data_IF_438432517669
#
_entry.id   IF_438432517669
#
_cell.length_a   1.000
_cell.length_b   1.000
_cell.length_c   1.000
_cell.angle_alpha   90.00
_cell.angle_beta   90.00
_cell.angle_gamma   90.00
#
_symmetry.space_group_name_H-M   'P 1'
#
loop_
_entity.id
_entity.type
_entity.pdbx_description
1 polymer ?
#
# COMPACT_ATOMS: atom_id res chain seq x y z
N UNK A 1 -10.07 -5.06 19.18
CA UNK A 1 -10.25 -5.11 17.29
C UNK A 1 -11.19 -6.19 17.04
N UNK A 2 -12.67 -6.06 17.14
CA UNK A 2 -12.94 -7.68 16.57
C UNK A 2 -14.00 -7.94 15.21
N UNK A 3 -12.98 -8.61 14.37
CA UNK A 3 -13.85 -8.87 12.87
C UNK A 3 -14.59 -9.40 12.66
N UNK A 4 -15.05 -10.44 14.05
CA UNK A 4 -16.42 -11.07 14.11
C UNK A 4 -18.18 -10.09 13.72
N UNK A 5 -18.06 -9.03 13.86
CA UNK A 5 -19.11 -7.85 13.61
C UNK A 5 -18.20 -7.07 12.70
N UNK A 6 -18.42 -7.36 11.02
CA UNK A 6 -18.26 -6.91 10.00
C UNK A 6 -19.12 -6.09 9.88
N UNK A 7 -18.54 -4.72 9.48
CA UNK A 7 -19.25 -3.49 9.36
C UNK A 7 -18.79 -2.50 7.73
N UNK A 8 -19.88 -1.77 7.10
CA UNK A 8 -19.52 -1.21 6.44
C UNK A 8 -18.22 -0.34 6.29
N UNK A 9 -18.22 0.24 7.35
CA UNK A 9 -17.05 0.87 7.62
C UNK A 9 -15.39 0.69 7.67
N UNK A 10 -15.56 -1.33 7.78
CA UNK A 10 -14.61 -2.09 7.36
C UNK A 10 -14.06 -2.22 6.22
N UNK A 11 -14.98 -2.17 5.64
CA UNK A 11 -14.46 -2.20 3.94
C UNK A 11 -14.40 -0.85 2.87
N UNK A 12 -15.09 0.29 3.77
CA UNK A 12 -14.58 1.73 3.17
C UNK A 12 -12.99 1.66 3.94
N UNK A 13 -12.21 1.45 4.99
CA UNK A 13 -11.00 1.14 5.77
C UNK A 13 -9.72 0.67 4.68
N UNK A 14 -10.89 -0.93 4.16
CA UNK A 14 -9.73 -1.66 3.13
C UNK A 14 -9.77 -0.54 2.14
N UNK A 15 -11.36 -0.13 1.44
CA UNK A 15 -11.17 0.37 0.03
C UNK A 15 -10.00 1.40 -0.09
N UNK A 16 -10.00 2.19 1.25
CA UNK A 16 -9.12 3.65 1.59
C UNK A 16 -7.80 2.93 1.68
N UNK A 17 -7.59 2.28 2.11
CA UNK A 17 -6.20 1.61 1.96
C UNK A 17 -5.04 1.00 1.13
N UNK A 18 -6.12 0.47 -0.19
CA UNK A 18 -6.10 -0.20 -1.26
C UNK A 18 -5.71 1.21 -2.31
N UNK A 19 -6.82 1.89 -2.34
CA UNK A 19 -6.41 3.43 -2.78
C UNK A 19 -5.21 4.29 -2.61
N UNK A 20 -5.12 4.08 -1.79
CA UNK A 20 -4.03 5.13 -0.89
C UNK A 20 -2.62 4.52 -1.80
N UNK A 21 -2.42 3.16 -1.36
CA UNK A 21 -1.66 2.18 -2.05
C UNK A 21 -1.05 2.21 -3.69
N UNK A 22 -2.31 2.30 -4.07
CA UNK A 22 -2.46 2.30 -5.85
C UNK A 22 -2.18 4.01 -6.25
N UNK A 23 -2.09 4.86 -5.74
CA UNK A 23 -2.02 6.35 -5.55
C UNK A 23 -0.20 6.14 -4.84
N UNK A 24 0.25 5.83 -4.43
CA UNK A 24 1.32 5.94 -3.56
C UNK A 24 2.33 5.44 -4.39
N UNK A 25 2.14 4.26 -4.96
CA UNK A 25 3.03 3.70 -6.66
C UNK A 25 3.48 4.89 -7.13
N UNK A 26 3.11 5.47 -8.03
CA UNK A 26 3.26 6.48 -9.31
C UNK A 26 4.15 7.56 -8.24
N UNK A 27 3.76 8.04 -7.34
CA UNK A 27 4.19 9.14 -6.47
C UNK A 27 5.74 8.49 -5.50
N UNK A 28 5.42 7.23 -5.09
CA UNK A 28 6.99 6.51 -4.86
C UNK A 28 7.83 6.13 -6.27
N UNK A 29 7.60 6.12 -7.02
CA UNK A 29 8.01 5.64 -8.41
C UNK A 29 8.84 7.19 -8.69
N UNK A 30 8.19 8.18 -8.37
CA UNK A 30 8.33 9.58 -8.94
C UNK A 30 9.84 10.10 -8.19
N UNK A 31 9.50 9.80 -6.55
CA UNK A 31 10.26 9.72 -5.87
C UNK A 31 11.52 8.89 -5.82
N UNK A 32 11.63 7.78 -6.02
CA UNK A 32 12.41 6.88 -6.21
C UNK A 32 13.33 7.09 -7.59
N UNK A 33 12.86 7.50 -8.31
CA UNK A 33 13.54 7.97 -9.56
C UNK A 33 14.50 9.28 -9.06
N UNK A 34 14.08 9.81 -8.84
CA UNK A 34 14.67 11.30 -8.16
C UNK A 34 15.99 11.07 -7.55
N UNK A 35 15.46 10.43 -6.55
CA UNK A 35 16.46 10.12 -5.64
C UNK A 35 17.92 9.12 -6.27
N UNK A 36 17.51 8.55 -6.82
CA UNK A 36 19.15 7.78 -8.04
C UNK A 36 18.99 8.64 -8.78
N UNK A 37 18.59 9.93 -9.43
CA UNK A 37 19.00 10.45 -10.51
C UNK A 37 19.19 9.70 -12.19
N UNK A 38 17.71 8.85 -11.97
CA UNK A 38 17.23 8.20 -13.35
C UNK A 38 15.56 8.55 -14.17
N UNK A 39 15.64 8.14 -15.02
CA UNK A 39 14.35 8.20 -15.60
C UNK A 39 13.11 7.75 -15.24
N UNK A 40 11.97 8.56 -15.08
CA UNK A 40 10.79 7.97 -14.36
C UNK A 40 10.33 6.88 -15.62
N UNK A 41 10.03 6.99 -16.78
CA UNK A 41 9.76 5.83 -17.77
C UNK A 41 10.47 4.20 -17.69
N UNK A 42 11.81 4.87 -16.75
CA UNK A 42 12.51 3.46 -17.26
C UNK A 42 12.32 2.81 -15.75
N UNK A 43 11.72 3.57 -14.67
CA UNK A 43 11.30 2.75 -13.54
C UNK A 43 9.87 2.33 -13.46
N UNK A 44 8.86 3.08 -14.45
CA UNK A 44 7.83 2.39 -14.73
C UNK A 44 7.63 1.27 -15.19
N UNK A 45 8.60 0.81 -16.20
CA UNK A 45 9.10 -0.34 -17.41
C UNK A 45 9.59 -1.14 -16.57
N UNK A 46 10.58 -1.02 -15.66
CA UNK A 46 11.13 -2.10 -14.40
C UNK A 46 9.79 -2.26 -13.47
N UNK A 47 8.81 -1.56 -12.84
CA UNK A 47 8.07 -1.83 -11.84
C UNK A 47 6.99 -3.08 -12.55
N UNK A 48 6.52 -2.71 -14.26
CA UNK A 48 5.95 -3.67 -14.40
C UNK A 48 6.27 -5.26 -14.85
N UNK A 49 7.76 -5.14 -14.80
CA UNK A 49 8.68 -6.28 -15.29
C UNK A 49 9.58 -6.79 -14.79
N UNK A 50 10.21 -6.15 -13.79
CA UNK A 50 10.67 -6.62 -12.89
C UNK A 50 10.04 -6.88 -11.38
N UNK A 51 10.05 -8.45 -11.04
CA UNK A 51 9.30 -8.81 -9.63
C UNK A 51 10.36 -8.07 -8.60
N UNK A 52 11.24 -8.29 -8.64
CA UNK A 52 12.17 -7.58 -6.94
C UNK A 52 11.88 -6.19 -7.13
N UNK A 53 11.71 -5.30 -7.88
CA UNK A 53 11.29 -3.60 -8.39
C UNK A 53 10.40 -3.10 -7.80
N UNK A 54 9.48 -4.35 -8.25
CA UNK A 54 7.91 -4.28 -7.66
C UNK A 54 7.55 -4.57 -6.26
N UNK A 55 7.89 -5.67 -6.04
CA UNK A 55 7.88 -5.70 -4.71
C UNK A 55 8.67 -4.43 -3.54
N UNK A 56 9.80 -3.98 -3.85
CA UNK A 56 10.20 -3.04 -3.52
C UNK A 56 9.56 -1.14 -3.13
N UNK A 57 8.88 -1.23 -4.97
CA UNK A 57 7.72 -0.20 -4.91
C UNK A 57 6.87 -0.13 -4.11
N UNK A 58 5.78 -1.56 -4.80
CA UNK A 58 4.64 -1.99 -3.39
C UNK A 58 4.89 -2.08 -1.73
N UNK A 59 6.29 -2.44 -1.45
CA UNK A 59 6.46 -1.85 0.24
C UNK A 59 6.46 -0.70 0.60
N UNK A 60 7.44 0.08 -0.35
CA UNK A 60 7.59 1.36 0.35
C UNK A 60 5.78 2.17 0.36
N UNK A 61 5.37 2.59 -0.92
CA UNK A 61 4.27 2.82 -1.39
C UNK A 61 2.99 2.39 0.18
N UNK A 62 3.12 1.38 0.41
CA UNK A 62 2.32 0.91 1.19
C UNK A 62 2.17 1.32 2.87
N UNK A 63 3.72 1.99 3.12
CA UNK A 63 3.45 2.99 4.23
C UNK A 63 2.92 4.63 4.07
N UNK A 64 2.15 4.55 2.97
CA UNK A 64 1.24 6.02 2.67
C UNK A 64 0.18 5.82 3.71
N UNK A 65 -0.41 3.92 3.89
CA UNK A 65 -1.40 3.50 4.79
C UNK A 65 -1.30 4.08 6.49
N UNK A 66 0.31 3.94 6.77
CA UNK A 66 0.37 4.50 8.22
C UNK A 66 -0.50 5.95 8.13
N UNK A 67 -0.34 7.22 7.54
CA UNK A 67 -1.11 8.12 7.44
C UNK A 67 -2.61 7.93 8.13
N UNK A 68 -3.12 7.21 7.35
CA UNK A 68 -4.74 7.04 7.32
C UNK A 68 -4.95 6.56 8.81
N UNK A 69 -4.22 5.23 8.76
CA UNK A 69 -4.29 4.55 9.95
C UNK A 69 -4.05 5.05 11.28
N UNK A 70 -3.24 5.89 11.15
CA UNK A 70 -3.06 6.90 12.35
C UNK A 70 -4.11 7.84 12.66
N UNK A 71 -4.44 8.48 12.01
CA UNK A 71 -5.60 9.32 11.51
C UNK A 71 -6.78 8.99 12.28
N UNK A 72 -7.19 7.37 11.80
CA UNK A 72 -8.50 7.29 11.89
C UNK A 72 -8.07 5.91 13.70
N UNK A 73 -7.38 5.78 14.14
CA UNK A 73 -6.84 5.23 15.25
C UNK A 73 -6.78 7.00 16.62
N UNK A 74 -6.69 7.82 16.00
CA UNK A 74 -7.15 9.00 16.55
C UNK A 74 -7.98 9.44 16.89
N UNK A 75 -8.72 9.63 16.03
CA UNK A 75 -10.71 9.63 15.83
C UNK A 75 -11.18 8.43 16.61
N UNK A 76 -10.73 7.36 17.00
CA UNK A 76 -11.49 6.41 17.60
C UNK A 76 -12.31 5.57 16.69
N UNK A 77 -11.94 5.15 15.75
CA UNK A 77 -12.44 4.76 14.33
C UNK A 77 -12.09 3.77 14.26
N UNK A 78 -12.39 2.72 14.77
CA UNK A 78 -11.28 1.23 15.17
C UNK A 78 -11.95 0.59 13.89
N UNK A 79 -13.17 0.58 13.50
CA UNK A 79 -13.56 -0.22 12.40
C UNK A 79 -12.72 0.02 10.59
N UNK A 80 -12.52 1.45 10.83
CA UNK A 80 -11.98 2.23 9.10
C UNK A 80 -10.66 1.94 9.78
N UNK A 81 -9.90 1.85 10.69
CA UNK A 81 -8.44 1.85 10.88
C UNK A 81 -8.04 0.30 10.72
N UNK A 82 -8.94 -0.78 10.92
CA UNK A 82 -9.31 -2.05 10.89
C UNK A 82 -9.11 -2.62 9.69
N UNK A 83 -9.76 -1.55 8.68
CA UNK A 83 -9.91 -1.98 7.40
C UNK A 83 -8.76 -1.63 6.67
N UNK A 84 -7.91 -0.45 7.44
CA UNK A 84 -6.46 0.07 6.48
C UNK A 84 -5.46 -1.29 7.21
N UNK A 85 -5.69 -1.53 8.19
CA UNK A 85 -4.60 -2.91 8.47
C UNK A 85 -4.88 -3.97 7.53
N UNK A 86 -5.81 -4.45 7.71
CA UNK A 86 -6.64 -5.40 6.30
C UNK A 86 -5.70 -5.17 4.78
N UNK A 87 -6.24 -4.10 4.33
CA UNK A 87 -5.39 -3.45 3.11
C UNK A 87 -3.42 -3.95 2.94
N UNK A 88 -3.05 -3.29 4.37
CA UNK A 88 -1.72 -3.24 4.47
C UNK A 88 -1.49 -4.76 4.66
N UNK A 89 -2.35 -6.05 5.02
CA UNK A 89 -1.84 -7.30 4.88
C UNK A 89 -2.00 -7.70 3.96
N UNK A 90 -3.12 -7.74 3.12
CA UNK A 90 -3.39 -7.65 1.30
C UNK A 90 -2.29 -7.31 0.61
N UNK A 91 -1.36 -6.50 0.94
CA UNK A 91 -0.60 -5.54 0.40
C UNK A 91 0.83 -6.52 0.59
N UNK A 92 1.14 -6.86 1.92
CA UNK A 92 2.13 -7.85 2.17
C UNK A 92 1.94 -8.87 1.84
N UNK A 93 0.84 -9.79 1.69
CA UNK A 93 0.70 -11.01 0.55
C UNK A 93 1.19 -10.60 -0.63
N UNK A 94 0.89 -9.45 -1.21
CA UNK A 94 0.81 -9.13 -2.44
C UNK A 94 2.46 -9.20 -2.76
N UNK A 95 3.31 -8.66 -1.90
CA UNK A 95 4.62 -8.20 -1.62
C UNK A 95 5.83 -9.33 -1.63
N UNK A 96 5.01 -10.70 -0.87
CA UNK A 96 5.69 -11.74 -0.77
C UNK A 96 5.31 -12.90 -2.11
N UNK A 97 3.73 -12.53 -2.94
CA UNK A 97 4.14 -13.39 -4.07
C UNK A 97 4.73 -12.51 -4.94
N UNK A 98 5.09 -11.81 -5.39
CA UNK A 98 5.63 -10.89 -6.06
C UNK A 98 7.20 -11.23 -5.85
N UNK A 99 7.82 -11.15 -4.86
CA UNK A 99 9.13 -11.52 -4.25
C UNK A 99 9.34 -13.17 -4.28
N UNK A 100 8.56 -13.94 -4.26
CA UNK A 100 9.32 -15.27 -3.92
C UNK A 100 8.49 -16.04 -5.04
N UNK A 101 7.58 -16.05 -5.47
CA UNK A 101 6.38 -16.87 -6.71
C UNK A 101 6.56 -16.27 -7.93
N UNK A 102 6.25 -15.41 -8.35
CA UNK A 102 6.21 -14.49 -9.42
C UNK A 102 7.04 -13.34 -9.48
#
# INVERSE_FOLDING_TARGET
>A
MNLRNWTKYHTYGLLIGIVTTAIAIPLTIVIYSWLNNYEIENYMYRFSINRVEKSKIISLASIANLAWFHTFLKRENWPLAMGIILATVLNLVAILYFKFLA
#
